data_IF_101803683314
#
_entry.id   IF_101803683314
#
_cell.length_a   1.000
_cell.length_b   1.000
_cell.length_c   1.000
_cell.angle_alpha   90.00
_cell.angle_beta   90.00
_cell.angle_gamma   90.00
#
_symmetry.space_group_name_H-M   'P 1'
#
loop_
_entity.id
_entity.type
_entity.pdbx_description
1 polymer ?
#
# COMPACT_ATOMS: atom_id res chain seq x y z
N UNK A 1 29.55 -1.96 0.48
CA UNK A 1 28.42 -2.01 -0.05
C UNK A 1 27.69 -1.30 0.61
N UNK A 2 26.65 -0.43 0.10
CA UNK A 2 26.13 1.09 0.89
C UNK A 2 24.41 -0.27 1.20
N UNK A 3 23.82 0.63 2.46
CA UNK A 3 22.40 -0.10 2.84
C UNK A 3 21.46 0.94 2.75
N UNK A 4 22.01 2.45 1.69
CA UNK A 4 21.22 3.23 1.91
C UNK A 4 19.64 2.93 1.14
N UNK A 5 18.61 3.40 1.99
CA UNK A 5 17.37 3.44 1.49
C UNK A 5 16.73 4.69 1.56
N UNK A 6 16.31 5.25 0.38
CA UNK A 6 15.61 6.29 0.14
C UNK A 6 13.84 6.00 -0.19
N UNK A 7 13.37 6.89 0.71
CA UNK A 7 11.93 7.38 0.11
C UNK A 7 12.04 8.48 -1.24
N UNK A 8 11.27 7.47 -2.27
CA UNK A 8 10.95 8.45 -3.22
C UNK A 8 10.03 8.96 -3.79
N UNK A 9 8.65 8.43 -3.26
CA UNK A 9 7.67 9.36 -3.13
C UNK A 9 6.43 8.44 -2.35
N UNK A 10 5.73 9.80 -1.56
CA UNK A 10 4.55 9.74 -0.75
C UNK A 10 3.01 10.07 -1.18
N UNK A 11 1.92 9.35 -1.01
CA UNK A 11 0.78 9.29 -1.13
C UNK A 11 -0.17 9.29 0.38
N UNK A 12 -1.38 9.51 -0.02
CA UNK A 12 -2.23 9.75 0.82
C UNK A 12 -3.62 10.30 0.34
N UNK A 13 -4.68 9.27 1.25
CA UNK A 13 -6.08 9.74 0.60
C UNK A 13 -6.72 10.66 2.22
N UNK A 14 -7.00 12.01 1.89
CA UNK A 14 -7.33 12.63 2.58
C UNK A 14 -8.10 11.92 3.84
N UNK A 15 -8.56 12.50 5.32
CA UNK A 15 -8.80 11.94 6.91
C UNK A 15 -10.32 12.26 6.13
N UNK A 16 -11.15 11.39 7.01
CA UNK A 16 -12.80 11.32 7.11
C UNK A 16 -13.56 10.42 6.42
N UNK A 17 -14.64 10.81 6.06
CA UNK A 17 -15.51 9.87 5.54
C UNK A 17 -16.24 9.84 4.01
N UNK A 18 -15.17 9.30 3.22
CA UNK A 18 -15.31 9.76 2.03
C UNK A 18 -16.41 8.64 0.38
N UNK A 19 -16.93 7.52 1.92
CA UNK A 19 -18.10 6.65 1.11
C UNK A 19 -17.25 5.39 -0.05
N UNK A 20 -15.91 5.44 0.45
CA UNK A 20 -15.17 4.34 -0.47
C UNK A 20 -14.96 3.69 0.48
N UNK A 21 -14.01 2.35 0.14
CA UNK A 21 -13.67 0.89 0.94
C UNK A 21 -12.45 1.30 0.87
N UNK A 22 -11.80 0.39 1.59
CA UNK A 22 -10.28 0.68 2.00
C UNK A 22 -9.36 0.57 0.87
N UNK A 23 -9.68 -0.31 0.19
CA UNK A 23 -8.92 -0.60 -1.29
C UNK A 23 -9.14 0.51 -2.63
N UNK A 24 -9.90 1.38 -1.99
CA UNK A 24 -10.49 2.39 -3.08
C UNK A 24 -9.44 3.70 -2.14
N UNK A 25 -8.96 4.15 -1.06
CA UNK A 25 -8.48 4.63 -0.40
C UNK A 25 -6.70 4.59 -0.82
N UNK A 26 -6.40 2.86 -0.35
CA UNK A 26 -5.00 2.22 -0.63
C UNK A 26 -4.82 2.59 -2.08
N UNK A 27 -5.33 2.54 -2.84
CA UNK A 27 -5.02 2.29 -4.50
C UNK A 27 -4.28 3.85 -4.67
N UNK A 28 -5.89 4.77 -4.03
CA UNK A 28 -5.30 6.16 -4.74
C UNK A 28 -4.48 6.89 -4.05
N UNK A 29 -4.02 6.68 -2.51
CA UNK A 29 -2.96 6.83 -2.21
C UNK A 29 -1.55 5.99 -2.77
N UNK A 30 -1.67 4.95 -3.13
CA UNK A 30 -0.85 4.41 -3.91
C UNK A 30 -0.27 5.07 -5.35
N UNK A 31 -0.94 5.24 -6.36
CA UNK A 31 -1.08 5.85 -7.18
C UNK A 31 -0.12 7.42 -6.96
N UNK A 32 -0.84 7.75 -6.06
CA UNK A 32 0.11 9.21 -5.48
C UNK A 32 1.15 9.48 -5.34
N UNK A 33 1.77 8.37 -4.44
CA UNK A 33 3.03 7.89 -3.89
C UNK A 33 3.65 7.90 -5.39
N UNK A 34 3.39 6.95 -6.69
CA UNK A 34 3.89 6.62 -7.57
C UNK A 34 4.05 7.57 -8.68
N UNK A 35 2.92 8.71 -8.57
CA UNK A 35 3.26 9.70 -9.49
C UNK A 35 4.50 10.39 -8.46
N UNK A 36 4.45 10.86 -7.23
CA UNK A 36 5.43 11.69 -6.69
C UNK A 36 6.77 11.19 -7.20
N UNK A 37 6.87 9.78 -7.24
CA UNK A 37 8.15 9.24 -7.14
C UNK A 37 8.76 9.30 -8.65
N UNK A 38 7.82 9.67 -9.63
CA UNK A 38 7.87 9.30 -10.94
C UNK A 38 8.21 7.75 -11.17
N UNK A 39 7.79 6.57 -10.54
CA UNK A 39 7.83 5.46 -10.98
C UNK A 39 6.26 4.78 -11.92
N UNK A 40 6.55 4.41 -12.52
CA UNK A 40 5.25 3.17 -13.40
C UNK A 40 4.86 1.54 -12.39
N UNK A 41 3.75 1.45 -11.90
CA UNK A 41 3.24 0.45 -11.18
C UNK A 41 4.63 -0.63 -11.40
N UNK A 42 4.69 -0.86 -13.42
CA UNK A 42 5.26 -1.83 -13.43
C UNK A 42 6.49 -2.21 -13.45
N UNK A 43 7.37 -0.69 -12.78
CA UNK A 43 8.42 -1.12 -12.35
C UNK A 43 8.61 -1.58 -10.82
N UNK A 44 7.50 -1.28 -10.48
CA UNK A 44 7.68 -1.58 -8.34
C UNK A 44 7.31 -3.41 -8.32
N UNK A 45 8.64 -3.62 -7.35
CA UNK A 45 8.72 -4.79 -7.39
C UNK A 45 8.39 -5.99 -6.10
N UNK A 46 8.12 -5.32 -5.22
CA UNK A 46 7.51 -5.59 -3.99
C UNK A 46 6.46 -4.56 -3.07
N UNK A 47 5.52 -5.60 -3.06
CA UNK A 47 4.13 -4.35 -2.33
C UNK A 47 4.19 -4.81 -1.00
N UNK A 48 4.58 -4.08 0.45
CA UNK A 48 3.76 -4.45 1.70
C UNK A 48 2.99 -3.59 2.26
N UNK A 49 1.86 -4.45 2.25
CA UNK A 49 0.73 -3.74 3.19
C UNK A 49 0.48 -3.85 4.56
N UNK A 50 -0.67 -2.95 5.44
CA UNK A 50 -0.49 -3.11 6.13
C UNK A 50 -2.07 -2.92 6.48
N UNK A 51 -2.96 -3.45 7.50
CA UNK A 51 -4.33 -2.99 7.58
C UNK A 51 -5.04 -3.16 9.03
N UNK A 52 -5.58 -3.10 9.24
CA UNK A 52 -6.96 -3.57 10.46
C UNK A 52 -7.71 -4.58 9.94
N UNK A 53 -9.01 -5.02 10.90
CA UNK A 53 -9.67 -6.04 10.48
C UNK A 53 -10.80 -5.58 10.42
N UNK A 54 -10.67 -4.39 10.74
CA UNK A 54 -12.23 -3.66 11.10
C UNK A 54 -11.99 -2.41 9.61
N UNK A 55 -11.18 -2.55 8.44
CA UNK A 55 -11.53 -1.85 7.63
C UNK A 55 -12.46 -2.52 6.63
N UNK A 56 -12.88 -3.40 6.87
CA UNK A 56 -14.22 -4.29 6.02
C UNK A 56 -13.77 -5.52 5.56
N UNK A 57 -12.10 -5.90 4.98
CA UNK A 57 -11.21 -6.65 4.69
C UNK A 57 -10.83 -7.00 5.40
N UNK A 58 -10.29 -8.73 5.35
CA UNK A 58 -9.34 -9.20 6.56
C UNK A 58 -7.59 -8.92 5.90
N UNK A 59 -7.11 -7.76 7.32
CA UNK A 59 -6.41 -6.82 7.66
C UNK A 59 -4.42 -8.48 6.64
N UNK A 60 -4.55 -9.44 7.10
CA UNK A 60 -3.90 -9.89 6.66
C UNK A 60 -3.58 -10.54 4.66
N UNK A 61 -4.66 -9.70 4.29
CA UNK A 61 -4.50 -9.75 2.76
C UNK A 61 -4.40 -8.89 2.41
N UNK A 62 -4.28 -7.46 3.38
CA UNK A 62 -3.85 -6.10 2.30
C UNK A 62 -3.28 -6.00 1.34
N UNK A 63 -2.14 -6.12 1.50
CA UNK A 63 -0.98 -6.07 0.38
C UNK A 63 -1.36 -6.76 -0.99
N UNK A 64 -1.92 -8.24 -0.78
CA UNK A 64 -2.17 -8.89 -2.30
C UNK A 64 -3.43 -8.03 -2.87
N UNK A 65 -4.33 -7.66 -1.74
CA UNK A 65 -5.32 -7.02 -1.95
C UNK A 65 -5.26 -5.59 -2.85
N UNK A 66 -4.41 -4.92 -2.32
CA UNK A 66 -4.09 -3.64 -3.51
C UNK A 66 -3.26 -3.99 -4.49
N UNK A 67 -2.03 -4.86 -4.21
CA UNK A 67 -1.92 -5.39 -5.51
C UNK A 67 -2.32 -5.88 -6.78
N UNK A 68 -3.93 -7.09 -6.33
CA UNK A 68 -4.41 -6.96 -7.10
C UNK A 68 -5.30 -5.95 -7.99
N UNK A 69 -5.73 -4.92 -7.10
CA UNK A 69 -6.31 -3.85 -7.47
C UNK A 69 -5.70 -3.32 -8.71
N UNK A 70 -4.25 -2.92 -8.13
CA UNK A 70 -3.35 -2.01 -8.96
C UNK A 70 -3.14 -2.89 -9.93
N UNK A 71 -3.80 -3.60 -10.30
CA UNK A 71 -3.25 -5.06 -11.61
C UNK A 71 -1.85 -5.99 -11.18
N UNK A 72 -2.22 -6.97 -11.33
CA UNK A 72 -1.01 -7.95 -11.55
C UNK A 72 0.32 -7.98 -12.21
N UNK A 73 1.26 -7.83 -12.00
CA UNK A 73 2.41 -7.65 -12.82
C UNK A 73 3.65 -8.17 -12.54
N UNK A 74 3.77 -9.34 -11.38
CA UNK A 74 4.62 -10.30 -10.95
C UNK A 74 5.32 -9.27 -9.39
N UNK A 75 5.15 -8.61 -8.98
CA UNK A 75 5.53 -8.33 -7.59
C UNK A 75 5.39 -8.83 -6.60
N UNK A 76 5.89 -9.11 -5.66
CA UNK A 76 6.27 -10.05 -4.68
C UNK A 76 5.36 -9.51 -3.37
N UNK A 77 4.60 -9.59 -2.51
CA UNK A 77 3.34 -8.91 -1.74
C UNK A 77 3.46 -9.62 -0.38
N UNK A 78 3.78 -8.86 0.51
CA UNK A 78 3.81 -9.10 1.87
C UNK A 78 2.61 -8.07 2.85
N UNK A 79 2.25 -8.54 3.63
CA UNK A 79 0.88 -8.04 4.31
C UNK A 79 1.24 -8.34 5.78
N UNK A 80 1.12 -7.48 6.78
CA UNK A 80 1.43 -7.07 7.55
C UNK A 80 0.20 -6.93 8.78
N UNK A 81 0.31 -7.45 9.91
CA UNK A 81 -0.74 -7.20 11.19
C UNK A 81 -0.57 -6.94 12.33
N UNK A 82 -0.70 -5.71 12.65
CA UNK A 82 -0.03 -5.41 14.04
C UNK A 82 -0.98 -4.07 14.85
N UNK A 83 -2.31 -4.44 14.96
CA UNK A 83 -3.63 -3.49 14.68
C UNK A 83 -3.63 -2.15 14.74
N UNK A 84 -3.29 -1.58 15.63
CA UNK A 84 -2.73 0.66 15.26
C UNK A 84 -1.66 0.62 14.86
N UNK A 85 -1.03 -0.17 14.77
CA UNK A 85 0.77 -0.19 14.32
C UNK A 85 0.94 -0.84 13.10
N UNK A 86 -0.13 -1.45 12.41
CA UNK A 86 -0.18 -2.48 10.95
C UNK A 86 0.90 -1.87 9.98
N UNK A 87 0.04 -0.53 9.87
CA UNK A 87 0.98 0.57 8.21
C UNK A 87 2.31 0.64 8.82
N UNK A 88 3.05 0.76 10.09
CA UNK A 88 4.71 1.25 10.68
C UNK A 88 5.10 -0.33 10.36
N UNK A 89 4.41 -1.41 11.09
CA UNK A 89 4.81 -2.85 10.32
C UNK A 89 5.70 -3.03 9.21
N UNK A 90 4.20 -2.38 8.23
CA UNK A 90 4.46 -3.04 6.58
C UNK A 90 5.86 -1.75 6.56
N UNK A 91 6.19 -1.05 6.75
CA UNK A 91 7.26 -0.84 6.30
C UNK A 91 8.71 -1.49 6.31
#
# INVERSE_FOLDING_TARGET
MSNEIAILGVGMHPWGKWGHNFVQYGVAAAREALQDANVPWQDVKFVSGGATVRCGYPGYVAGATFAQALGWQGAEVNTSYAACASGSQAL
#
